data_IF_442984526810
#
_entry.id   IF_442984526810
#
_cell.length_a   1.000
_cell.length_b   1.000
_cell.length_c   1.000
_cell.angle_alpha   90.00
_cell.angle_beta   90.00
_cell.angle_gamma   90.00
#
_symmetry.space_group_name_H-M   'P 1'
#
loop_
_entity.id
_entity.type
_entity.pdbx_description
1 polymer ?
#
# COMPACT_ATOMS: atom_id res chain seq x y z
N UNK A 1 -2.71 23.33 3.28
CA UNK A 1 -3.67 24.18 4.04
C UNK A 1 -3.65 24.01 5.83
N UNK A 2 -3.55 25.35 6.51
CA UNK A 2 -2.68 25.51 7.21
C UNK A 2 -3.62 24.96 8.55
N UNK A 3 -3.78 24.99 9.70
CA UNK A 3 -4.79 23.96 10.47
C UNK A 3 -5.74 25.55 10.91
N UNK A 4 -6.08 26.59 10.93
CA UNK A 4 -6.61 28.03 11.03
C UNK A 4 -7.80 27.58 10.40
N UNK A 5 -8.30 27.21 9.49
CA UNK A 5 -9.76 26.79 8.28
C UNK A 5 -10.15 25.77 9.50
N UNK A 6 -9.44 24.78 10.79
CA UNK A 6 -10.19 24.18 11.30
C UNK A 6 -11.24 24.65 12.77
N UNK A 7 -10.86 25.67 12.84
CA UNK A 7 -10.91 26.21 14.38
C UNK A 7 -11.57 27.70 13.99
N UNK A 8 -13.77 27.18 14.15
CA UNK A 8 -14.45 27.98 13.84
C UNK A 8 -15.36 28.72 14.80
N UNK A 9 -14.89 27.90 16.22
CA UNK A 9 -15.50 29.03 17.45
C UNK A 9 -14.12 28.84 18.48
N UNK A 10 -15.00 29.91 19.92
CA UNK A 10 -13.73 29.86 20.66
C UNK A 10 -13.85 28.36 21.67
N UNK A 11 -14.55 27.46 21.43
CA UNK A 11 -14.79 26.41 21.98
C UNK A 11 -13.60 25.38 21.26
N UNK A 12 -13.58 25.28 19.75
CA UNK A 12 -12.42 24.27 19.45
C UNK A 12 -11.15 24.69 19.87
N UNK A 13 -11.01 26.05 19.95
CA UNK A 13 -9.82 26.26 20.80
C UNK A 13 -9.26 26.04 21.99
N UNK A 14 -10.72 26.11 22.95
CA UNK A 14 -10.24 24.92 24.62
C UNK A 14 -9.93 23.47 24.27
N UNK A 15 -11.09 23.33 23.31
CA UNK A 15 -10.89 21.59 22.88
C UNK A 15 -9.68 21.18 22.91
N UNK A 16 -8.94 22.22 21.90
CA UNK A 16 -7.32 21.75 21.84
C UNK A 16 -6.69 21.79 22.64
N UNK A 17 -6.78 22.44 23.69
CA UNK A 17 -6.15 22.55 24.69
C UNK A 17 -6.19 21.40 25.45
N UNK A 18 -7.15 21.17 26.00
CA UNK A 18 -7.62 20.49 26.77
C UNK A 18 -7.74 18.96 25.98
N UNK A 19 -7.91 18.74 25.15
CA UNK A 19 -8.06 17.58 24.23
C UNK A 19 -7.14 17.34 22.98
N UNK A 20 -6.05 17.29 22.80
CA UNK A 20 -4.85 17.34 22.22
C UNK A 20 -4.98 16.32 20.86
N UNK A 21 -4.96 14.99 21.15
CA UNK A 21 -5.30 14.05 20.82
C UNK A 21 -6.43 13.85 20.07
N UNK A 22 -7.88 14.35 20.73
CA UNK A 22 -8.91 14.21 20.43
C UNK A 22 -8.96 15.03 19.00
N UNK A 23 -8.82 16.48 19.07
CA UNK A 23 -9.05 17.65 18.67
C UNK A 23 -8.06 17.37 17.07
N UNK A 24 -6.85 16.68 17.13
CA UNK A 24 -5.96 16.19 16.01
C UNK A 24 -6.70 14.72 15.49
N UNK A 25 -7.44 14.19 15.85
CA UNK A 25 -7.72 12.84 15.16
C UNK A 25 -9.34 13.78 14.58
N UNK A 26 -10.23 14.59 15.29
CA UNK A 26 -11.20 15.09 14.50
C UNK A 26 -10.83 15.63 13.20
N UNK A 27 -9.59 16.53 13.13
CA UNK A 27 -9.38 17.66 12.24
C UNK A 27 -8.82 16.66 10.90
N UNK A 28 -8.34 15.18 11.30
CA UNK A 28 -7.68 14.21 10.38
C UNK A 28 -8.96 13.86 10.05
N UNK A 29 -10.55 13.63 10.20
CA UNK A 29 -11.11 13.14 10.05
C UNK A 29 -12.15 14.05 9.02
N UNK A 30 -12.32 14.87 9.60
CA UNK A 30 -13.08 16.36 8.33
C UNK A 30 -11.94 16.52 7.34
N UNK A 31 -10.68 16.37 7.13
CA UNK A 31 -10.01 16.39 5.77
C UNK A 31 -10.34 15.07 5.30
N UNK A 32 -10.52 13.96 5.73
CA UNK A 32 -10.62 12.85 4.92
C UNK A 32 -12.26 12.92 4.62
N UNK A 33 -13.15 13.10 4.92
CA UNK A 33 -14.44 13.28 4.34
C UNK A 33 -14.33 14.35 3.49
N UNK A 34 -14.02 15.88 3.57
CA UNK A 34 -13.80 16.09 2.30
C UNK A 34 -13.01 15.89 1.39
N UNK A 35 -12.24 15.63 1.69
CA UNK A 35 -11.55 14.23 0.40
C UNK A 35 -12.72 13.52 -0.21
N UNK A 36 -13.01 12.68 0.41
CA UNK A 36 -13.70 11.70 -0.28
C UNK A 36 -15.56 12.95 -0.83
N UNK A 37 -15.76 13.33 -0.30
CA UNK A 37 -16.79 14.54 -0.86
C UNK A 37 -16.00 14.79 -2.73
N UNK A 38 -14.93 15.39 -2.54
CA UNK A 38 -14.40 15.74 -3.41
C UNK A 38 -14.29 15.07 -4.71
N UNK A 39 -13.92 13.92 -4.38
CA UNK A 39 -13.49 12.46 -5.14
C UNK A 39 -14.89 12.39 -5.57
N UNK A 40 -16.10 11.72 -4.91
CA UNK A 40 -17.43 11.93 -5.88
C UNK A 40 -18.17 12.30 -6.35
N UNK A 41 -17.72 13.89 -5.83
CA UNK A 41 -18.26 14.88 -6.89
C UNK A 41 -17.00 14.75 -8.53
N UNK A 42 -16.09 14.55 -8.44
CA UNK A 42 -15.20 14.62 -9.67
C UNK A 42 -15.90 12.71 -10.38
N UNK A 43 -16.42 12.39 -9.67
CA UNK A 43 -16.12 11.10 -10.77
C UNK A 43 -17.92 10.94 -11.31
N UNK A 44 -18.54 12.13 -10.44
CA UNK A 44 -19.96 11.76 -11.22
C UNK A 44 -20.28 13.03 -12.62
N UNK A 45 -19.08 13.50 -12.58
CA UNK A 45 -18.68 14.45 -13.92
C UNK A 45 -18.11 13.37 -14.78
N UNK A 46 -17.09 12.74 -13.82
CA UNK A 46 -16.35 11.69 -15.18
C UNK A 46 -16.85 11.38 -16.44
N UNK A 47 -16.12 10.89 -17.57
CA UNK A 47 -16.61 10.35 -18.63
C UNK A 47 -16.91 8.83 -18.53
N UNK A 48 -17.94 8.19 -19.16
CA UNK A 48 -17.74 6.47 -18.03
C UNK A 48 -16.45 5.94 -18.85
N UNK A 49 -15.97 6.38 -20.09
CA UNK A 49 -14.81 5.43 -20.72
C UNK A 49 -13.64 5.77 -19.75
N UNK A 50 -13.45 7.25 -19.24
CA UNK A 50 -12.42 7.24 -18.23
C UNK A 50 -12.54 6.51 -16.92
N UNK A 51 -13.64 6.27 -16.46
CA UNK A 51 -14.09 5.50 -15.71
C UNK A 51 -13.88 3.60 -15.82
N UNK A 52 -13.68 3.42 -16.98
CA UNK A 52 -13.43 1.88 -17.38
C UNK A 52 -11.99 2.23 -17.43
N UNK A 53 -11.23 3.02 -18.18
CA UNK A 53 -10.00 2.97 -18.32
C UNK A 53 -9.06 3.19 -16.92
N UNK A 54 -9.91 3.94 -15.82
CA UNK A 54 -9.44 3.87 -14.51
C UNK A 54 -9.46 2.26 -14.29
N UNK A 55 -10.44 1.52 -14.19
CA UNK A 55 -10.88 0.54 -13.75
C UNK A 55 -10.12 -0.52 -14.28
N UNK A 56 -9.39 -0.65 -15.47
CA UNK A 56 -8.35 -1.14 -15.79
C UNK A 56 -6.84 -1.44 -15.32
N UNK A 57 -6.64 0.23 -15.61
CA UNK A 57 -5.23 0.69 -14.57
C UNK A 57 -5.46 0.55 -13.61
N UNK A 58 -6.06 0.42 -12.58
CA UNK A 58 -6.65 -0.19 -11.24
C UNK A 58 -6.19 -1.49 -11.52
N UNK A 59 -7.28 -2.94 -12.26
CA UNK A 59 -7.08 -3.60 -12.19
C UNK A 59 -5.03 -4.32 -12.27
N UNK A 60 -4.45 -3.77 -13.21
CA UNK A 60 -3.31 -3.93 -13.30
C UNK A 60 -2.04 -3.40 -12.55
N UNK A 61 -2.67 -2.47 -11.44
CA UNK A 61 -1.88 -1.99 -10.39
C UNK A 61 -1.88 -2.96 -9.44
N UNK A 62 -3.18 -3.05 -9.18
CA UNK A 62 -3.24 -4.65 -8.19
C UNK A 62 -2.31 -5.96 -8.16
N UNK A 63 -1.99 -6.30 -9.56
CA UNK A 63 -1.50 -7.27 -9.61
C UNK A 63 0.49 -6.94 -9.70
N UNK A 64 0.28 -6.07 -9.58
CA UNK A 64 2.31 -5.40 -8.73
C UNK A 64 2.39 -5.61 -7.41
N UNK A 65 1.44 -5.85 -6.40
CA UNK A 65 1.45 -6.17 -5.39
C UNK A 65 1.17 -7.64 -5.30
N UNK A 66 2.73 -8.05 -4.64
CA UNK A 66 2.61 -10.02 -4.82
C UNK A 66 1.97 -9.60 -2.69
N UNK A 67 0.63 -9.68 -2.53
CA UNK A 67 0.34 -9.84 -1.24
C UNK A 67 -0.38 -11.21 -0.65
N UNK A 68 0.08 -12.23 -1.77
CA UNK A 68 -0.20 -13.67 -1.46
C UNK A 68 0.97 -14.43 -0.59
N UNK A 69 0.24 -15.40 0.19
CA UNK A 69 1.03 -15.66 1.57
C UNK A 69 2.10 -16.85 1.33
N UNK A 70 1.98 -17.52 -0.04
CA UNK A 70 3.43 -18.21 -1.06
C UNK A 70 3.77 -17.45 -1.00
N UNK A 71 3.80 -16.14 -1.48
CA UNK A 71 5.15 -15.74 -1.62
C UNK A 71 6.55 -14.74 -0.81
N UNK A 72 5.78 -15.31 0.57
CA UNK A 72 6.68 -14.96 1.58
C UNK A 72 7.70 -16.15 2.17
N UNK A 73 7.55 -16.85 1.67
CA UNK A 73 7.98 -17.99 2.41
C UNK A 73 7.90 -18.50 3.72
N UNK A 74 8.21 -19.44 4.58
CA UNK A 74 8.11 -19.73 5.84
C UNK A 74 8.68 -18.78 6.91
N UNK A 75 9.63 -18.27 6.45
CA UNK A 75 10.23 -17.43 7.49
C UNK A 75 9.71 -16.00 7.77
N UNK A 76 8.89 -15.54 7.06
CA UNK A 76 7.54 -14.33 7.71
C UNK A 76 6.76 -14.28 7.75
N UNK A 77 6.11 -14.15 8.91
CA UNK A 77 4.30 -13.98 8.77
C UNK A 77 3.45 -12.50 7.96
N UNK A 78 2.13 -13.23 7.72
CA UNK A 78 1.54 -12.24 6.83
C UNK A 78 1.76 -10.40 6.95
N UNK A 79 2.01 -9.70 6.08
CA UNK A 79 2.31 -8.40 5.96
C UNK A 79 1.35 -7.07 6.70
N UNK A 80 1.37 -6.21 7.26
CA UNK A 80 0.81 -5.48 7.92
C UNK A 80 -0.59 -4.85 6.93
N UNK A 81 0.03 -4.41 5.67
CA UNK A 81 -1.26 -3.76 4.67
C UNK A 81 -2.45 -4.80 4.02
N UNK A 82 -2.35 -5.89 4.50
CA UNK A 82 -3.05 -7.08 4.12
C UNK A 82 -3.47 -8.05 5.03
N UNK A 83 -4.88 -8.17 5.86
CA UNK A 83 -4.77 -9.03 7.11
C UNK A 83 -5.05 -10.29 6.61
N UNK A 84 -4.37 -10.94 5.90
CA UNK A 84 -3.45 -12.22 5.48
C UNK A 84 -4.65 -13.02 4.51
N UNK A 85 -5.27 -12.08 3.74
CA UNK A 85 -6.17 -12.57 2.85
C UNK A 85 -5.71 -13.44 1.31
N UNK A 86 -4.55 -13.40 1.56
CA UNK A 86 -3.67 -14.41 0.36
C UNK A 86 -4.14 -14.37 -0.85
N UNK A 87 -5.02 -15.17 -1.83
CA UNK A 87 -4.63 -14.67 -2.92
C UNK A 87 -6.20 -13.56 -3.05
N UNK A 88 -7.23 -13.65 -2.53
CA UNK A 88 -8.02 -12.80 -2.30
C UNK A 88 -7.65 -10.89 -2.10
N UNK A 89 -6.32 -10.90 -1.49
CA UNK A 89 -5.91 -9.56 -1.42
C UNK A 89 -5.85 -8.97 -2.74
N UNK A 90 -5.59 -9.24 -3.52
CA UNK A 90 -5.93 -8.07 -4.91
C UNK A 90 -6.80 -7.91 -5.48
N UNK A 91 -8.18 -8.81 -4.92
CA UNK A 91 -9.49 -8.75 -5.32
C UNK A 91 -10.02 -8.05 -4.24
N UNK A 92 -9.48 -7.79 -3.09
CA UNK A 92 -9.83 -6.79 -1.74
C UNK A 92 -9.37 -5.42 -2.37
N UNK A 93 -7.90 -5.78 -2.78
CA UNK A 93 -7.21 -4.10 -3.10
C UNK A 93 -8.48 -3.70 -4.70
N UNK A 94 -8.91 -4.90 -5.34
CA UNK A 94 -9.84 -3.94 -6.79
C UNK A 94 -10.75 -3.37 -6.22
N UNK A 95 -11.67 -3.75 -4.93
CA UNK A 95 -13.09 -3.80 -4.53
C UNK A 95 -12.87 -2.53 -3.46
N UNK A 96 -11.47 -2.20 -3.16
CA UNK A 96 -11.42 -0.79 -2.10
C UNK A 96 -11.22 -1.26 -0.63
N UNK A 97 -11.17 -2.70 -0.40
CA UNK A 97 -10.94 -3.14 0.95
C UNK A 97 -9.85 -3.65 1.51
N UNK A 98 -9.01 -2.87 0.77
CA UNK A 98 -7.40 -2.87 1.10
C UNK A 98 -7.11 -1.23 1.70
N UNK A 99 -5.96 -1.28 2.79
CA UNK A 99 -5.31 -0.26 3.08
C UNK A 99 -4.74 0.29 1.27
N UNK A 100 -4.18 -0.65 0.67
CA UNK A 100 -3.20 -0.53 -0.46
C UNK A 100 -4.26 0.06 -1.37
N UNK A 101 -5.50 -0.13 -1.44
CA UNK A 101 -6.49 0.83 -2.37
C UNK A 101 -5.81 2.16 -2.01
N UNK A 102 -6.37 2.38 -0.80
CA UNK A 102 -6.19 4.10 -0.18
C UNK A 102 -4.84 4.61 -0.54
N UNK A 103 -3.70 4.18 -0.22
CA UNK A 103 -2.02 4.46 -0.32
C UNK A 103 -2.28 4.34 -2.24
N UNK A 104 -3.25 3.82 -3.08
CA UNK A 104 -2.83 4.14 -4.55
C UNK A 104 -3.40 5.46 -4.80
N UNK A 105 -4.65 5.52 -4.10
CA UNK A 105 -5.36 6.70 -4.48
C UNK A 105 -5.33 7.83 -3.78
N UNK A 106 -3.71 7.88 -2.73
CA UNK A 106 -3.45 8.83 -2.03
C UNK A 106 -2.29 9.45 -2.71
N UNK A 107 -1.32 8.40 -3.45
CA UNK A 107 0.43 8.90 -3.42
C UNK A 107 -0.19 9.10 -5.11
N UNK A 108 -1.19 8.34 -5.83
CA UNK A 108 -1.27 8.55 -7.54
C UNK A 108 -0.31 7.21 -8.13
N UNK A 109 -0.65 7.22 -9.03
CA UNK A 109 0.25 6.70 -10.30
C UNK A 109 0.98 7.02 -10.52
N UNK A 110 1.70 8.03 -10.36
CA UNK A 110 2.90 8.51 -10.61
C UNK A 110 4.40 8.10 -9.92
N UNK A 111 3.70 7.68 -8.93
CA UNK A 111 4.63 6.69 -8.32
C UNK A 111 4.84 5.25 -8.75
N UNK A 112 4.17 4.74 -9.58
CA UNK A 112 4.31 3.61 -10.62
C UNK A 112 5.24 3.90 -11.62
N UNK A 113 4.71 5.00 -12.76
CA UNK A 113 5.87 5.45 -13.28
C UNK A 113 7.23 6.07 -12.85
N UNK A 114 7.33 5.96 -11.78
CA UNK A 114 8.81 6.76 -11.33
C UNK A 114 9.31 5.35 -10.84
N UNK A 115 9.28 4.33 -10.17
CA UNK A 115 9.58 2.99 -10.22
C UNK A 115 10.10 2.36 -11.82
N UNK A 116 9.31 1.89 -12.58
CA UNK A 116 9.02 1.44 -13.39
C UNK A 116 9.73 1.87 -14.92
N UNK A 117 9.75 3.05 -15.04
CA UNK A 117 10.44 4.00 -16.24
C UNK A 117 11.65 5.06 -15.69
N UNK A 118 11.42 5.87 -14.38
CA UNK A 118 12.32 6.78 -14.38
C UNK A 118 13.66 6.60 -13.55
N UNK A 119 13.21 5.94 -12.71
CA UNK A 119 14.08 5.15 -11.81
C UNK A 119 15.03 4.07 -12.42
N UNK A 120 16.40 4.04 -11.98
CA UNK A 120 17.52 3.09 -12.23
C UNK A 120 16.93 1.76 -11.39
N UNK A 121 16.45 0.11 -12.39
CA UNK A 121 16.11 -0.68 -11.52
C UNK A 121 17.21 -1.16 -10.76
N UNK A 122 18.61 -1.01 -11.21
CA UNK A 122 19.74 -1.33 -10.69
C UNK A 122 20.26 -0.90 -9.50
N UNK A 123 19.87 -0.15 -8.77
CA UNK A 123 20.20 0.89 -7.86
C UNK A 123 19.40 0.08 -6.88
N UNK A 124 19.94 0.27 -5.43
CA UNK A 124 19.83 -0.54 -4.63
C UNK A 124 18.62 0.43 -3.83
N UNK A 125 18.77 1.32 -4.15
CA UNK A 125 18.27 2.61 -3.61
C UNK A 125 16.80 3.11 -3.99
N UNK A 126 16.54 2.30 -5.01
CA UNK A 126 15.33 2.48 -5.94
C UNK A 126 14.71 1.05 -6.41
N UNK A 127 15.11 0.17 -6.03
CA UNK A 127 14.84 -0.73 -6.60
C UNK A 127 13.17 -1.35 -5.43
N UNK A 128 12.87 -0.52 -4.52
CA UNK A 128 12.10 -0.74 -3.15
C UNK A 128 10.95 0.44 -3.67
N UNK A 129 11.07 1.29 -4.35
CA UNK A 129 10.73 2.99 -4.22
C UNK A 129 9.42 2.84 -3.69
N UNK A 130 8.37 2.15 -3.97
CA UNK A 130 6.78 1.88 -4.15
C UNK A 130 6.76 1.06 -2.45
N UNK A 131 7.21 0.00 -1.92
CA UNK A 131 7.46 -0.31 -0.88
C UNK A 131 7.77 0.22 0.00
N UNK A 132 8.67 1.16 0.09
CA UNK A 132 9.27 1.98 1.03
C UNK A 132 8.61 3.07 1.12
N UNK A 133 7.98 3.85 0.37
CA UNK A 133 7.17 4.73 0.41
C UNK A 133 5.81 4.53 0.78
N UNK A 134 4.97 2.90 0.90
CA UNK A 134 3.84 2.45 1.91
C UNK A 134 4.25 2.64 2.69
N UNK A 135 5.44 2.23 3.52
CA UNK A 135 5.76 1.76 4.37
C UNK A 135 5.75 3.34 5.31
N UNK A 136 6.23 4.15 5.05
CA UNK A 136 6.35 5.74 5.01
C UNK A 136 4.90 6.06 5.05
N UNK A 137 4.05 5.80 4.34
CA UNK A 137 2.48 5.95 4.32
C UNK A 137 2.17 5.47 5.81
N UNK A 138 1.96 4.37 5.94
CA UNK A 138 1.39 4.02 7.01
C UNK A 138 2.00 4.23 8.03
N UNK A 139 3.17 4.43 8.28
CA UNK A 139 3.37 4.97 9.52
C UNK A 139 3.35 6.78 10.26
N UNK A 140 3.59 6.99 8.75
CA UNK A 140 3.34 8.38 8.73
C UNK A 140 4.96 9.28 8.61
N UNK A 141 4.85 10.14 8.65
CA UNK A 141 6.35 11.07 8.33
C UNK A 141 7.23 11.19 9.92
N UNK A 142 6.48 10.84 10.49
CA UNK A 142 7.39 11.05 12.37
C UNK A 142 7.76 9.77 12.98
N UNK A 143 7.54 8.73 12.82
CA UNK A 143 7.07 7.74 13.73
C UNK A 143 7.96 6.28 12.91
N UNK A 144 9.14 6.83 12.47
CA UNK A 144 9.82 4.80 12.29
C UNK A 144 11.75 4.96 12.58
N UNK A 145 11.84 4.87 13.76
CA UNK A 145 13.01 4.27 14.16
C UNK A 145 13.00 3.08 13.31
N UNK A 146 14.35 2.54 12.69
CA UNK A 146 14.20 1.15 12.55
C UNK A 146 13.77 -0.14 14.06
N UNK A 147 13.48 0.73 15.29
CA UNK A 147 13.60 0.20 16.84
C UNK A 147 11.86 0.03 16.77
N UNK A 148 11.43 1.09 16.36
CA UNK A 148 9.77 1.03 16.53
C UNK A 148 9.53 0.10 15.55
N UNK A 149 9.61 -0.19 14.33
CA UNK A 149 9.25 -1.21 13.66
C UNK A 149 9.02 -2.37 14.13
N UNK A 150 10.50 -3.31 14.73
CA UNK A 150 10.93 -4.23 14.89
C UNK A 150 9.86 -4.46 15.84
N UNK A 151 9.81 -3.40 17.49
CA UNK A 151 8.78 -3.80 18.54
C UNK A 151 7.38 -3.80 17.94
N UNK A 152 7.19 -3.15 16.85
CA UNK A 152 6.11 -3.99 16.33
C UNK A 152 5.59 -5.14 15.28
N UNK A 153 6.65 -5.27 14.61
CA UNK A 153 6.78 -6.27 14.18
C UNK A 153 7.23 -8.09 14.43
N UNK A 154 7.93 -8.15 15.39
CA UNK A 154 8.20 -9.19 15.82
C UNK A 154 7.24 -9.64 16.89
N UNK A 155 5.85 -9.34 17.75
CA UNK A 155 5.31 -9.97 18.34
C UNK A 155 4.44 -11.48 17.72
N UNK A 156 3.96 -11.64 18.88
CA UNK A 156 2.98 -13.03 18.02
C UNK A 156 2.12 -12.57 17.41
N UNK A 157 0.94 -10.98 17.82
CA UNK A 157 -0.08 -10.34 17.10
C UNK A 157 0.59 -9.22 17.21
N UNK A 158 0.19 -8.84 15.95
CA UNK A 158 0.57 -6.98 14.96
C UNK A 158 -0.43 -6.39 15.79
N UNK A 159 -0.30 -4.83 16.22
CA UNK A 159 -1.37 -4.07 16.49
C UNK A 159 -1.10 -2.76 15.70
N UNK A 160 -2.08 -2.49 15.31
CA UNK A 160 -2.14 -1.03 14.20
C UNK A 160 -2.25 -0.02 15.28
N UNK A 161 -1.17 0.63 14.83
CA UNK A 161 -0.61 2.27 15.80
C UNK A 161 -1.69 3.21 15.06
N UNK A 162 -2.58 3.47 14.83
CA UNK A 162 -3.63 4.44 13.91
C UNK A 162 -4.74 3.64 13.00
N UNK A 163 -4.95 2.20 13.91
CA UNK A 163 -6.51 1.73 13.26
C UNK A 163 -7.23 2.44 13.34
N UNK A 164 -7.72 3.18 13.79
CA UNK A 164 -8.80 3.97 13.38
C UNK A 164 -8.85 4.76 12.35
N UNK A 165 -7.77 5.85 11.64
CA UNK A 165 -6.93 6.48 10.65
C UNK A 165 -7.44 5.25 9.88
N UNK A 166 -6.88 4.20 9.69
CA UNK A 166 -6.90 3.13 8.72
C UNK A 166 -8.05 2.51 8.10
N UNK A 167 -9.10 2.57 9.21
CA UNK A 167 -10.03 2.27 9.04
C UNK A 167 -11.06 3.21 8.13
N UNK A 168 -11.03 4.61 8.47
CA UNK A 168 -11.88 5.68 8.01
C UNK A 168 -11.40 5.94 6.71
N UNK A 169 -9.82 5.64 6.22
CA UNK A 169 -9.30 5.72 5.00
C UNK A 169 -9.59 4.60 4.08
N UNK A 170 -9.50 3.23 4.47
CA UNK A 170 -9.99 2.33 4.03
C UNK A 170 -11.57 2.27 3.37
N UNK A 171 -12.63 2.65 4.45
CA UNK A 171 -14.03 2.88 4.35
C UNK A 171 -14.50 4.01 2.72
N UNK A 172 -13.54 5.37 3.22
CA UNK A 172 -13.46 6.04 1.74
C UNK A 172 -12.93 5.71 0.79
N UNK A 173 -12.18 5.05 0.59
CA UNK A 173 -11.32 4.07 -0.37
C UNK A 173 -11.65 3.22 -1.20
N UNK A 174 -13.07 2.18 0.01
CA UNK A 174 -14.12 1.16 -0.83
C UNK A 174 -15.33 2.32 -1.09
N UNK A 175 -15.61 2.92 -0.75
CA UNK A 175 -16.87 3.93 -1.49
C UNK A 175 -16.17 4.71 -2.54
N UNK A 176 -15.18 5.42 -2.40
CA UNK A 176 -14.15 5.45 -4.24
C UNK A 176 -13.97 4.83 -5.10
N UNK A 177 -13.97 3.39 -4.72
CA UNK A 177 -13.78 2.43 -5.75
C UNK A 177 -15.17 2.12 -6.12
N UNK A 178 -16.18 1.98 -5.38
CA UNK A 178 -17.66 1.50 -5.18
C UNK A 178 -18.31 2.33 -6.06
N UNK A 179 -18.03 3.59 -6.24
CA UNK A 179 -18.87 4.77 -7.06
C UNK A 179 -17.84 4.72 -8.35
N UNK A 180 -16.83 4.41 -8.60
CA UNK A 180 -16.41 4.15 -9.55
C UNK A 180 -16.90 3.05 -10.86
N UNK A 181 -16.94 2.27 -9.90
CA UNK A 181 -17.70 0.90 -10.39
C UNK A 181 -18.85 0.47 -11.04
N UNK A 182 -19.27 1.67 -10.23
CA UNK A 182 -20.86 1.97 -10.87
C UNK A 182 -21.28 2.91 -11.70
N UNK A 183 -20.15 4.25 -12.19
CA UNK A 183 -20.06 5.05 -13.06
C UNK A 183 -19.70 3.97 -14.47
N UNK A 184 -18.66 3.02 -14.27
CA UNK A 184 -18.02 2.63 -15.28
C UNK A 184 -19.03 1.46 -15.94
N UNK A 185 -19.85 0.66 -15.20
CA UNK A 185 -20.85 0.12 -15.54
C UNK A 185 -21.84 0.94 -16.15
N UNK A 186 -22.62 2.18 -15.85
CA UNK A 186 -23.45 3.03 -16.52
C UNK A 186 -23.86 3.04 -17.53
N UNK A 187 -22.90 3.10 -18.55
CA UNK A 187 -22.74 2.58 -20.33
C UNK A 187 -23.45 1.42 -21.12
N UNK A 188 -23.46 1.77 -21.95
CA UNK A 188 -24.13 0.56 -23.12
C UNK A 188 -23.40 0.07 -23.73
N UNK A 189 -21.95 -0.04 -23.27
CA UNK A 189 -20.63 -0.83 -23.68
C UNK A 189 -20.89 -2.00 -22.54
N UNK A 190 -20.42 -3.42 -22.79
CA UNK A 190 -20.11 -4.65 -22.35
C UNK A 190 -18.62 -4.11 -21.86
N UNK A 191 -18.23 -4.27 -20.04
CA UNK A 191 -17.02 -3.81 -19.82
C UNK A 191 -16.19 -5.71 -19.81
N UNK A 192 -17.33 -6.37 -19.82
CA UNK A 192 -16.85 -7.95 -19.90
C UNK A 192 -15.55 -7.96 -21.51
N UNK A 193 -16.07 -7.21 -22.70
CA UNK A 193 -15.29 -7.22 -23.93
C UNK A 193 -13.66 -6.58 -23.58
N UNK A 194 -13.53 -6.02 -22.46
CA UNK A 194 -12.49 -5.16 -22.35
C UNK A 194 -11.63 -5.54 -21.19
N UNK A 195 -12.11 -7.21 -20.16
CA UNK A 195 -11.51 -7.72 -19.13
C UNK A 195 -10.29 -8.30 -19.70
N UNK A 196 -9.23 -7.65 -19.21
CA UNK A 196 -7.87 -8.34 -19.59
C UNK A 196 -7.79 -9.98 -18.68
N UNK A 197 -8.61 -10.02 -17.79
CA UNK A 197 -8.38 -11.32 -17.20
C UNK A 197 -8.52 -12.96 -18.42
N UNK A 198 -9.38 -12.27 -19.29
CA UNK A 198 -9.42 -13.33 -20.23
C UNK A 198 -8.38 -13.56 -21.09
N UNK A 199 -7.99 -12.42 -21.11
CA UNK A 199 -6.05 -12.34 -21.95
C UNK A 199 -5.33 -13.38 -20.84
N UNK A 200 -5.67 -12.76 -19.70
CA UNK A 200 -4.19 -13.28 -18.70
C UNK A 200 -4.30 -14.83 -18.44
N UNK A 201 -5.55 -15.39 -18.67
CA UNK A 201 -5.99 -16.83 -18.16
C UNK A 201 -5.26 -17.68 -19.41
N UNK A 202 -5.70 -17.19 -20.92
CA UNK A 202 -5.06 -18.02 -22.21
C UNK A 202 -3.53 -17.30 -22.49
N UNK A 203 -2.97 -16.55 -21.98
CA UNK A 203 -1.35 -16.65 -21.49
C UNK A 203 -1.13 -17.24 -20.52
N UNK A 204 -1.31 -17.31 -19.81
CA UNK A 204 -0.98 -18.28 -18.10
C UNK A 204 -1.20 -20.15 -18.91
N UNK A 205 -2.22 -20.16 -19.38
CA UNK A 205 -2.51 -21.93 -20.43
C UNK A 205 -1.71 -21.61 -21.58
N UNK A 206 -1.21 -20.70 -22.23
CA UNK A 206 -0.50 -20.91 -23.24
C UNK A 206 1.05 -21.58 -22.36
N UNK A 207 1.35 -20.84 -21.51
CA UNK A 207 2.84 -21.06 -20.92
C UNK A 207 2.70 -22.09 -20.65
N UNK A 208 1.76 -22.64 -19.57
CA UNK A 208 2.20 -24.03 -18.92
C UNK A 208 1.72 -25.02 -20.12
N UNK A 209 1.42 -25.00 -21.27
CA UNK A 209 1.22 -26.28 -22.85
C UNK A 209 2.88 -26.02 -23.14
N UNK A 210 3.36 -24.98 -23.25
CA UNK A 210 4.50 -24.50 -23.66
C UNK A 210 5.77 -25.45 -22.48
N UNK A 211 5.40 -25.28 -21.38
CA UNK A 211 6.32 -26.02 -20.20
C UNK A 211 6.18 -27.32 -20.41
N UNK A 212 5.07 -27.91 -20.24
CA UNK A 212 5.10 -29.42 -20.59
C UNK A 212 5.39 -30.29 -21.58
N UNK A 213 5.57 -29.41 -23.11
CA UNK A 213 5.72 -29.88 -24.17
C UNK A 213 7.56 -29.37 -24.11
N UNK A 214 8.02 -29.01 -23.39
CA UNK A 214 9.55 -28.94 -23.45
C UNK A 214 10.43 -27.43 -24.48
N UNK A 215 9.35 -26.79 -24.75
CA UNK A 215 9.24 -25.85 -25.82
C UNK A 215 10.36 -24.30 -25.02
N UNK A 216 10.63 -24.60 -25.39
CA UNK A 216 11.60 -22.55 -24.66
C UNK A 216 10.66 -21.72 -24.62
N UNK A 217 10.92 -21.18 -23.15
CA UNK A 217 10.28 -19.80 -22.62
C UNK A 217 9.72 -18.84 -23.56
N UNK A 218 8.97 -17.95 -24.07
CA UNK A 218 9.03 -16.82 -24.92
C UNK A 218 9.66 -15.33 -24.20
N UNK A 219 10.80 -15.20 -25.00
CA UNK A 219 11.51 -13.69 -24.07
C UNK A 219 10.12 -12.98 -24.19
N UNK A 220 10.16 -12.56 -22.88
CA UNK A 220 8.82 -11.11 -22.82
C UNK A 220 9.75 -10.01 -22.75
N UNK A 221 9.49 -9.32 -23.48
CA UNK A 221 9.70 -7.65 -23.84
C UNK A 221 9.78 -6.70 -22.40
N UNK A 222 9.33 -7.33 -20.79
CA UNK A 222 9.73 -6.18 -19.90
C UNK A 222 10.20 -7.12 -19.19
N UNK A 223 10.86 -8.84 -19.05
CA UNK A 223 11.18 -8.85 -18.69
C UNK A 223 12.34 -8.94 -17.33
N UNK A 224 12.87 -7.33 -17.82
CA UNK A 224 13.66 -6.90 -17.13
C UNK A 224 13.28 -5.77 -15.89
N UNK A 225 12.41 -5.47 -16.45
CA UNK A 225 11.54 -4.08 -15.23
C UNK A 225 10.93 -5.05 -14.34
N UNK A 226 11.11 -4.39 -12.86
CA UNK A 226 10.94 -5.05 -11.47
C UNK A 226 9.30 -4.47 -11.65
N UNK A 227 8.51 -5.11 -12.18
CA UNK A 227 6.74 -4.73 -11.86
C UNK A 227 6.58 -4.94 -10.38
N UNK A 228 6.97 -5.95 -9.65
CA UNK A 228 6.14 -6.13 -8.44
C UNK A 228 7.18 -6.07 -7.36
N UNK A 229 5.91 -5.13 -6.46
CA UNK A 229 6.19 -4.93 -5.65
C UNK A 229 6.10 -5.78 -4.22
N UNK A 230 7.40 -6.28 -3.79
CA UNK A 230 7.41 -7.16 -2.81
C UNK A 230 7.36 -6.93 -1.50
N UNK A 231 7.14 -6.90 -0.64
CA UNK A 231 6.35 -6.29 0.80
C UNK A 231 7.75 -7.26 1.65
N UNK A 232 8.52 -8.30 1.40
CA UNK A 232 9.40 -8.64 2.52
C UNK A 232 9.73 -7.80 3.66
N UNK A 233 9.98 -8.57 4.37
CA UNK A 233 10.55 -7.45 5.53
C UNK A 233 12.13 -7.13 4.81
N UNK A 234 12.16 -6.08 4.91
CA UNK A 234 13.28 -5.37 4.32
C UNK A 234 14.46 -6.49 5.44
N UNK A 235 15.45 -7.36 4.56
CA UNK A 235 16.52 -7.91 4.62
C UNK A 235 17.29 -6.63 5.73
N UNK A 236 17.52 -5.49 4.89
CA UNK A 236 18.10 -4.26 5.13
C UNK A 236 17.62 -4.37 6.51
N UNK A 237 16.45 -4.14 7.13
CA UNK A 237 16.09 -3.54 8.86
C UNK A 237 16.50 -4.72 9.32
N UNK A 238 16.36 -6.08 8.91
CA UNK A 238 16.49 -6.95 9.73
C UNK A 238 18.16 -6.84 10.13
N UNK A 239 18.84 -6.81 9.07
CA UNK A 239 20.38 -6.98 9.05
C UNK A 239 20.61 -5.33 10.43
N UNK A 240 20.31 -4.73 9.65
CA UNK A 240 20.28 -3.16 10.49
C UNK A 240 20.06 -3.49 12.16
N UNK A 241 19.17 -4.13 12.46
CA UNK A 241 18.89 -5.21 13.65
C UNK A 241 19.47 -5.77 14.15
N UNK A 242 20.20 -6.66 13.52
CA UNK A 242 21.44 -7.54 13.90
C UNK A 242 22.71 -7.00 14.01
N UNK A 243 22.84 -6.08 13.04
CA UNK A 243 24.33 -5.02 13.74
C UNK A 243 24.00 -4.24 15.36
N UNK A 244 22.50 -3.66 15.48
CA UNK A 244 22.38 -2.60 16.24
C UNK A 244 22.41 -3.59 17.76
N UNK A 245 21.72 -4.89 17.91
CA UNK A 245 21.79 -5.45 18.90
C UNK A 245 23.28 -6.15 19.17
N UNK A 246 24.36 -6.95 18.15
CA UNK A 246 25.58 -6.90 18.35
C UNK A 246 26.04 -5.99 19.33
N UNK A 247 25.94 -4.47 18.68
CA UNK A 247 26.71 -3.38 19.24
C UNK A 247 25.63 -3.02 20.84
N UNK A 248 24.57 -2.98 20.86
CA UNK A 248 24.31 -3.00 22.18
C UNK A 248 24.61 -3.80 23.25
N UNK A 249 24.76 -5.23 22.72
CA UNK A 249 25.41 -6.59 23.64
C UNK A 249 27.17 -6.08 23.88
N UNK A 250 27.40 -5.46 23.06
CA UNK A 250 29.07 -5.22 22.99
C UNK A 250 29.50 -3.93 24.83
N UNK A 251 27.92 -2.82 24.27
CA UNK A 251 28.19 -1.97 25.15
C UNK A 251 28.20 -2.41 26.83
N UNK A 252 26.74 -2.94 26.73
CA UNK A 252 26.13 -3.60 27.61
C UNK A 252 27.84 -4.36 28.43
N UNK A 253 28.27 -5.31 27.73
CA UNK A 253 29.65 -6.06 28.14
C UNK A 253 30.66 -5.25 28.87
N UNK A 254 31.07 -3.85 28.70
CA UNK A 254 32.01 -3.17 28.04
C UNK A 254 31.23 -2.89 29.43
N UNK A 255 30.58 -1.63 29.97
CA UNK A 255 29.82 -0.87 31.37
C UNK A 255 29.99 -2.24 32.20
N UNK A 256 29.99 -3.42 32.47
CA UNK A 256 30.18 -4.01 33.04
C UNK A 256 31.30 -4.52 33.63
N UNK A 257 32.39 -4.56 32.20
CA UNK A 257 33.57 -4.59 32.97
C UNK A 257 34.63 -3.51 33.23
N UNK A 258 33.84 -2.16 32.89
CA UNK A 258 34.59 -1.13 33.48
C UNK A 258 33.96 -0.56 35.29
N UNK A 259 33.15 -1.27 35.46
CA UNK A 259 32.66 -1.25 37.31
C UNK A 259 33.21 -2.13 37.76
N UNK A 260 33.97 -3.22 37.67
CA UNK A 260 34.73 -3.93 38.72
C UNK A 260 36.21 -2.91 38.56
#
# INVERSE_FOLDING_TARGET
MHAKYVLKSTADYAWKVVHPSRFKFEVFRQKEDLILKRRLEYIKELPVELARDYKLMFMLLSSAFRTSVSNYGEDFKPWLFDWGCGIDGQRLLRRGNSWLTWFVLHEGPELFWNQWWSLAPELSSTKNHIRDRSIEAWFGKTKITPEDFIRQFLPKEWNDVDEKAHDIQRDNARTVQKTMEEKAASGLGDFGAVNPIVYFTQYAERRQSRDELEVAPVAETLSHVNFHVDFRCPEELFQKFCALREKRAVAMASQSSARE
#
